data_IF_524374224864
#
_entry.id   IF_524374224864
#
_cell.length_a   1.000
_cell.length_b   1.000
_cell.length_c   1.000
_cell.angle_alpha   90.00
_cell.angle_beta   90.00
_cell.angle_gamma   90.00
#
_symmetry.space_group_name_H-M   'P 1'
#
loop_
_entity.id
_entity.type
_entity.pdbx_description
1 polymer ?
#
# COMPACT_ATOMS: atom_id res chain seq x y z
N UNK A 1 13.91 -29.07 -4.82
CA UNK A 1 13.80 -27.70 -4.09
C UNK A 1 14.41 -27.94 -2.86
N UNK A 2 15.22 -26.97 -2.26
CA UNK A 2 15.60 -27.09 -1.10
C UNK A 2 14.46 -26.65 -0.15
N UNK A 3 15.30 -26.89 1.41
CA UNK A 3 14.43 -26.64 2.38
C UNK A 3 14.33 -25.24 2.48
N UNK A 4 15.21 -24.72 2.45
CA UNK A 4 15.54 -23.04 2.61
C UNK A 4 14.45 -22.81 1.47
N UNK A 5 14.52 -22.56 0.15
CA UNK A 5 13.83 -22.21 -0.87
C UNK A 5 12.11 -22.20 -0.50
N UNK A 6 11.71 -23.80 0.16
CA UNK A 6 10.31 -23.28 0.36
C UNK A 6 10.18 -22.45 1.62
N UNK A 7 10.68 -22.27 2.80
CA UNK A 7 10.35 -21.89 3.71
C UNK A 7 10.53 -20.29 3.35
N UNK A 8 11.57 -19.77 2.77
CA UNK A 8 11.40 -18.36 1.68
C UNK A 8 10.42 -17.61 1.02
N UNK A 9 10.03 -18.78 0.40
CA UNK A 9 8.54 -18.76 -0.54
C UNK A 9 7.73 -18.64 0.53
N UNK A 10 7.15 -19.58 1.40
CA UNK A 10 6.06 -19.26 2.29
C UNK A 10 6.10 -17.96 3.31
N UNK A 11 7.46 -17.60 3.38
CA UNK A 11 7.45 -16.26 4.25
C UNK A 11 7.14 -14.71 3.19
N UNK A 12 7.69 -15.11 1.66
CA UNK A 12 7.53 -14.17 1.20
C UNK A 12 5.24 -14.24 0.70
N UNK A 13 5.27 -15.60 0.43
CA UNK A 13 3.69 -15.29 0.36
C UNK A 13 2.76 -14.53 1.50
N UNK A 14 3.64 -15.17 2.52
CA UNK A 14 2.86 -14.91 4.12
C UNK A 14 2.45 -13.08 4.14
N UNK A 15 4.16 -12.53 3.86
CA UNK A 15 3.95 -10.93 3.77
C UNK A 15 3.16 -10.52 3.63
N UNK A 16 3.33 -11.12 1.58
CA UNK A 16 2.31 -10.48 0.93
C UNK A 16 0.62 -10.14 1.08
N UNK A 17 0.27 -11.31 1.54
CA UNK A 17 -0.95 -11.76 2.06
C UNK A 17 -1.48 -10.65 3.02
N UNK A 18 -0.21 -10.72 4.33
CA UNK A 18 -0.37 -9.31 5.15
C UNK A 18 -0.37 -8.08 4.58
N UNK A 19 0.11 -7.30 3.43
CA UNK A 19 0.16 -6.33 2.68
C UNK A 19 -1.07 -6.29 2.31
N UNK A 20 -1.73 -7.28 1.49
CA UNK A 20 -3.10 -7.33 1.10
C UNK A 20 -3.71 -6.94 1.86
N UNK A 21 -4.19 -7.47 3.28
CA UNK A 21 -4.89 -7.42 4.51
C UNK A 21 -4.81 -5.91 5.06
N UNK A 22 -3.50 -4.93 5.27
CA UNK A 22 -3.37 -4.25 5.53
C UNK A 22 -3.96 -3.07 4.22
N UNK A 23 -3.44 -3.52 3.24
CA UNK A 23 -4.40 -2.18 2.32
C UNK A 23 -5.88 -2.81 1.64
N UNK A 24 -6.21 -3.34 1.45
CA UNK A 24 -7.43 -3.97 1.07
C UNK A 24 -8.37 -4.32 1.77
N UNK A 25 -8.05 -4.98 3.07
CA UNK A 25 -9.08 -5.92 3.56
C UNK A 25 -10.04 -4.90 4.37
N UNK A 26 -10.82 -6.02 4.40
CA UNK A 26 -12.60 -5.67 4.62
C UNK A 26 -12.77 -6.20 6.13
N UNK A 27 -12.98 -4.59 6.85
CA UNK A 27 -13.97 -4.75 8.16
C UNK A 27 -14.92 -6.17 8.40
N UNK A 28 -14.35 -7.21 9.44
CA UNK A 28 -15.23 -8.32 9.19
C UNK A 28 -15.03 -9.08 10.29
N UNK A 29 -15.87 -10.01 10.84
CA UNK A 29 -15.85 -10.85 11.98
C UNK A 29 -16.29 -12.29 11.48
N UNK A 30 -14.91 -13.16 11.92
CA UNK A 30 -15.23 -13.95 11.50
C UNK A 30 -15.21 -15.18 12.61
N UNK A 31 -16.29 -16.44 12.82
CA UNK A 31 -16.09 -17.33 13.60
C UNK A 31 -15.49 -18.47 13.78
N UNK A 32 -14.12 -18.62 14.47
CA UNK A 32 -13.25 -19.49 14.03
C UNK A 32 -12.90 -20.73 14.89
N UNK A 33 -13.34 -22.27 14.28
CA UNK A 33 -12.70 -23.18 14.93
C UNK A 33 -11.99 -23.93 14.72
N UNK A 34 -10.66 -23.98 15.73
CA UNK A 34 -9.97 -24.87 15.06
C UNK A 34 -9.99 -26.11 15.39
N UNK A 35 -9.70 -26.56 13.88
CA UNK A 35 -9.78 -28.47 13.65
C UNK A 35 -8.61 -29.07 14.68
N UNK A 36 -7.58 -28.28 15.42
CA UNK A 36 -6.79 -29.64 15.55
C UNK A 36 -7.45 -29.04 17.19
N UNK A 37 -8.19 -28.66 17.27
CA UNK A 37 -8.88 -28.51 19.32
C UNK A 37 -10.29 -28.31 19.31
N UNK A 38 -10.79 -29.71 18.71
CA UNK A 38 -12.07 -29.95 18.61
C UNK A 38 -13.09 -29.62 19.57
N UNK A 39 -12.14 -29.89 20.79
CA UNK A 39 -13.22 -29.60 22.29
C UNK A 39 -13.16 -27.58 22.72
N UNK A 40 -12.23 -27.19 21.61
CA UNK A 40 -12.13 -25.69 22.05
C UNK A 40 -13.35 -24.70 21.87
N UNK A 41 -14.27 -23.81 22.42
CA UNK A 41 -15.46 -23.11 22.25
C UNK A 41 -15.29 -22.41 20.51
N UNK A 42 -15.69 -21.95 19.64
CA UNK A 42 -15.26 -21.64 18.56
C UNK A 42 -15.11 -19.95 19.56
N UNK A 43 -14.31 -19.22 18.58
CA UNK A 43 -13.42 -18.20 18.65
C UNK A 43 -14.25 -16.96 17.69
N UNK A 44 -14.71 -15.89 17.79
CA UNK A 44 -14.59 -15.02 17.14
C UNK A 44 -13.10 -14.17 16.77
N UNK A 45 -12.66 -14.14 15.43
CA UNK A 45 -11.70 -13.50 14.64
C UNK A 45 -12.50 -12.41 14.43
N UNK A 46 -11.80 -11.15 14.08
CA UNK A 46 -11.80 -9.85 14.11
C UNK A 46 -10.56 -9.33 13.02
N UNK A 47 -11.31 -9.02 11.69
CA UNK A 47 -10.20 -8.56 10.71
C UNK A 47 -10.65 -7.01 10.78
N UNK A 48 -9.43 -6.48 10.21
CA UNK A 48 -9.39 -5.10 10.28
C UNK A 48 -9.44 -4.36 9.07
N UNK A 49 -10.32 -2.97 9.28
CA UNK A 49 -9.99 -2.69 7.78
C UNK A 49 -8.99 -1.83 6.89
N UNK A 50 -9.10 -2.17 5.83
CA UNK A 50 -7.22 -1.79 4.91
C UNK A 50 -7.48 -0.14 4.73
N UNK A 51 -6.51 0.37 4.87
CA UNK A 51 -6.26 2.18 4.43
C UNK A 51 -7.02 2.28 3.34
N UNK A 52 -7.15 1.26 2.02
CA UNK A 52 -8.03 1.58 0.87
C UNK A 52 -9.39 2.15 0.93
N UNK A 53 -10.51 1.72 2.51
CA UNK A 53 -11.71 1.73 2.75
C UNK A 53 -11.61 2.76 3.76
N UNK A 54 -10.65 3.36 4.18
CA UNK A 54 -10.25 4.67 5.29
C UNK A 54 -10.37 6.08 4.15
N UNK A 55 -10.73 5.70 3.41
CA UNK A 55 -9.80 7.07 2.28
C UNK A 55 -11.84 7.74 1.72
N UNK A 56 -11.65 8.58 2.09
CA UNK A 56 -13.14 9.13 1.98
C UNK A 56 -12.92 10.61 1.12
N UNK A 57 -11.85 10.80 0.35
CA UNK A 57 -11.71 11.75 -0.82
C UNK A 57 -11.11 10.72 -2.26
N UNK A 58 -11.90 11.20 -3.00
CA UNK A 58 -12.06 10.58 -4.52
C UNK A 58 -11.40 11.74 -5.78
N UNK A 59 -11.04 11.39 -6.55
CA UNK A 59 -10.58 12.01 -8.11
C UNK A 59 -10.92 10.89 -8.49
N UNK A 60 -11.82 11.57 -9.61
CA UNK A 60 -11.83 10.25 -11.02
C UNK A 60 -11.21 10.85 -12.10
N UNK A 61 -10.38 10.26 -12.75
CA UNK A 61 -10.00 10.64 -14.09
C UNK A 61 -10.76 9.53 -15.16
N UNK A 62 -10.11 10.06 -16.21
CA UNK A 62 -10.55 8.63 -17.70
C UNK A 62 -8.96 8.22 -17.93
N UNK A 63 -9.21 6.50 -17.89
CA UNK A 63 -7.92 5.99 -18.14
C UNK A 63 -7.74 5.81 -19.54
N UNK A 64 -6.63 5.79 -19.56
CA UNK A 64 -5.70 6.20 -21.21
C UNK A 64 -6.00 8.27 -21.19
N UNK A 65 -6.08 8.86 -20.57
CA UNK A 65 -6.34 9.73 -21.10
C UNK A 65 -5.95 11.29 -19.59
N UNK A 66 -4.89 10.58 -18.90
CA UNK A 66 -4.47 11.56 -17.94
C UNK A 66 -3.97 12.36 -18.55
N UNK A 67 -3.92 13.39 -17.36
CA UNK A 67 -3.43 15.04 -18.24
C UNK A 67 -2.82 15.56 -17.23
N UNK A 68 -2.08 16.87 -17.61
CA UNK A 68 -1.59 17.82 -16.40
C UNK A 68 -2.64 18.36 -15.06
N UNK A 69 -3.92 18.63 -15.63
CA UNK A 69 -4.90 19.16 -15.10
C UNK A 69 -5.40 18.50 -14.16
N UNK A 70 -5.34 16.56 -14.44
CA UNK A 70 -5.89 15.99 -13.35
C UNK A 70 -4.55 15.82 -12.53
N UNK A 71 -3.23 15.76 -12.54
CA UNK A 71 -2.16 16.04 -11.18
C UNK A 71 -2.43 16.99 -10.45
N UNK A 72 -2.57 18.29 -11.31
CA UNK A 72 -2.98 19.52 -10.14
C UNK A 72 -4.33 19.28 -9.03
N UNK A 73 -5.37 18.95 -9.58
CA UNK A 73 -6.40 18.53 -9.23
C UNK A 73 -6.31 17.42 -8.26
N UNK A 74 -5.62 16.35 -8.44
CA UNK A 74 -5.17 15.35 -7.42
C UNK A 74 -3.92 16.35 -5.90
N UNK A 75 -3.30 16.75 -6.27
CA UNK A 75 -2.29 17.84 -5.66
C UNK A 75 -3.13 18.94 -4.84
N UNK A 76 -4.15 19.63 -5.53
CA UNK A 76 -4.88 20.31 -5.02
C UNK A 76 -5.77 19.64 -3.71
N UNK A 77 -6.56 18.21 -3.89
CA UNK A 77 -7.34 17.84 -3.30
C UNK A 77 -6.59 16.98 -2.14
N UNK A 78 -5.34 17.17 -2.59
CA UNK A 78 -4.56 16.28 -0.88
C UNK A 78 -3.75 17.75 -0.16
N UNK A 79 -3.68 18.58 -0.25
CA UNK A 79 -3.21 19.98 0.07
C UNK A 79 -4.12 21.37 0.30
N UNK A 80 -5.20 21.02 -0.02
CA UNK A 80 -6.12 21.82 0.19
C UNK A 80 -6.89 21.48 1.39
N UNK A 81 -6.56 22.21 2.84
CA UNK A 81 -6.83 21.97 3.92
C UNK A 81 -5.68 21.68 5.29
N UNK A 82 -6.24 21.79 6.37
CA UNK A 82 -5.73 22.12 7.36
C UNK A 82 -4.39 20.64 7.72
N UNK A 83 -4.06 20.18 6.26
CA UNK A 83 -3.28 18.84 6.79
C UNK A 83 -1.74 19.14 6.31
N UNK A 84 -1.05 19.07 7.69
CA UNK A 84 0.05 19.93 8.36
C UNK A 84 1.12 19.19 7.32
N UNK A 85 1.62 18.38 6.24
CA UNK A 85 2.25 17.62 5.94
C UNK A 85 1.82 18.24 4.24
N UNK A 86 3.21 18.77 3.55
CA UNK A 86 3.18 19.05 2.32
C UNK A 86 4.04 18.41 1.45
N UNK A 87 4.01 17.35 1.80
CA UNK A 87 4.40 15.55 1.22
C UNK A 87 3.68 14.51 1.17
N UNK A 88 3.05 14.51 -0.25
CA UNK A 88 2.46 13.27 -0.41
C UNK A 88 3.39 12.06 -0.89
N UNK A 89 2.97 11.25 -0.57
CA UNK A 89 2.87 9.68 -1.07
C UNK A 89 1.85 9.32 -1.66
N UNK A 90 2.49 8.81 -3.17
CA UNK A 90 1.36 8.75 -4.00
C UNK A 90 1.44 6.84 -4.76
N UNK A 91 0.94 5.83 -4.23
CA UNK A 91 1.27 4.92 -4.08
C UNK A 91 -0.18 4.37 -5.88
N UNK A 92 0.47 4.11 -6.82
CA UNK A 92 0.11 3.69 -8.52
C UNK A 92 0.08 2.57 -8.68
N UNK A 93 -1.27 2.35 -9.80
CA UNK A 93 -0.96 1.00 -10.34
C UNK A 93 -0.15 1.28 -11.69
N UNK A 94 0.23 0.28 -12.32
CA UNK A 94 1.21 0.06 -13.59
C UNK A 94 0.30 0.75 -14.42
N UNK A 95 -0.95 0.84 -14.63
CA UNK A 95 -1.45 1.51 -16.12
C UNK A 95 -2.02 2.69 -15.58
N UNK A 96 -2.33 3.42 -14.48
CA UNK A 96 -2.31 4.86 -14.07
C UNK A 96 -0.77 5.35 -14.27
N UNK A 97 0.13 4.60 -13.33
CA UNK A 97 1.60 5.38 -13.93
C UNK A 97 2.30 5.48 -15.28
N UNK A 98 1.71 4.50 -16.32
CA UNK A 98 2.04 4.27 -17.51
C UNK A 98 1.11 5.59 -18.19
N UNK A 99 -0.18 6.04 -17.92
CA UNK A 99 -1.13 7.19 -18.42
C UNK A 99 0.01 8.61 -18.12
N UNK A 100 0.27 8.64 -16.32
CA UNK A 100 0.91 9.68 -16.24
C UNK A 100 2.65 10.08 -16.60
N UNK A 101 2.76 9.13 -16.90
CA UNK A 101 3.98 9.08 -17.60
C UNK A 101 4.95 9.27 -19.22
N UNK A 102 3.50 8.94 -19.74
CA UNK A 102 2.42 9.94 -21.44
C UNK A 102 2.39 11.14 -21.20
N UNK A 103 2.13 11.78 -19.84
CA UNK A 103 2.21 13.68 -20.09
C UNK A 103 3.48 14.01 -20.53
N UNK A 104 3.48 15.16 -20.95
CA UNK A 104 4.53 15.88 -21.40
C UNK A 104 4.43 17.35 -20.43
N UNK A 105 5.37 16.91 -19.15
CA UNK A 105 5.63 18.25 -18.06
C UNK A 105 6.35 18.74 -18.34
N UNK A 106 7.33 19.17 -19.58
CA UNK A 106 8.07 19.97 -20.13
C UNK A 106 7.01 21.61 -20.23
N UNK A 107 6.21 21.71 -20.92
CA UNK A 107 5.30 22.27 -21.05
C UNK A 107 4.87 23.64 -19.79
N UNK A 108 4.90 22.40 -18.71
CA UNK A 108 4.62 23.11 -17.70
C UNK A 108 5.85 23.73 -16.49
N UNK A 109 5.80 25.55 -16.60
CA UNK A 109 7.05 26.05 -15.92
C UNK A 109 6.75 25.53 -14.35
N UNK A 110 5.64 25.28 -13.62
CA UNK A 110 5.37 25.25 -12.75
C UNK A 110 5.26 23.81 -12.05
N UNK A 111 5.93 23.19 -12.11
CA UNK A 111 6.18 21.67 -12.71
C UNK A 111 7.17 21.26 -12.29
N UNK A 112 7.72 21.19 -10.95
CA UNK A 112 9.07 20.39 -11.24
C UNK A 112 9.50 18.63 -11.17
N UNK A 113 9.76 17.58 -12.12
CA UNK A 113 9.53 16.14 -11.88
C UNK A 113 11.04 15.77 -11.99
N UNK A 114 11.61 15.47 -10.39
CA UNK A 114 12.48 15.14 -9.94
C UNK A 114 12.73 13.59 -9.64
N UNK A 115 13.18 12.60 -10.69
CA UNK A 115 13.70 11.21 -10.61
C UNK A 115 14.54 11.06 -8.92
N UNK A 116 14.08 10.19 -8.33
CA UNK A 116 14.95 9.80 -7.37
C UNK A 116 14.61 8.12 -7.00
N UNK A 117 15.88 7.98 -6.36
CA UNK A 117 16.07 6.28 -5.62
C UNK A 117 16.07 6.59 -4.28
N UNK A 118 15.39 5.98 -3.43
CA UNK A 118 14.84 5.43 -2.07
C UNK A 118 14.59 4.45 -1.93
N UNK A 119 15.42 4.11 -0.79
CA UNK A 119 15.29 2.78 -0.32
C UNK A 119 14.92 1.08 -1.28
N UNK A 120 16.11 1.86 -2.28
CA UNK A 120 15.59 0.99 -3.65
C UNK A 120 14.51 0.85 -4.71
N UNK A 121 13.60 1.79 -3.88
CA UNK A 121 12.01 2.58 -4.71
C UNK A 121 12.88 2.98 -5.93
N UNK A 122 12.61 3.12 -6.92
CA UNK A 122 12.41 4.22 -7.51
C UNK A 122 11.32 5.68 -7.85
N UNK A 123 11.44 6.43 -7.60
CA UNK A 123 10.56 7.39 -6.89
C UNK A 123 10.19 8.87 -8.19
N UNK A 124 8.95 9.29 -8.67
CA UNK A 124 9.08 10.38 -9.15
C UNK A 124 8.55 11.40 -8.65
N UNK A 125 8.75 12.51 -8.12
CA UNK A 125 8.79 13.29 -7.29
C UNK A 125 8.23 14.38 -8.51
N UNK A 126 6.97 15.39 -8.14
CA UNK A 126 6.29 16.24 -8.66
C UNK A 126 5.78 17.40 -7.42
N UNK A 127 6.74 18.48 -7.70
CA UNK A 127 6.99 19.39 -6.82
C UNK A 127 6.09 20.50 -7.46
N UNK A 128 5.13 21.17 -7.09
CA UNK A 128 4.38 21.95 -7.33
C UNK A 128 4.22 23.60 -6.22
N UNK A 129 3.40 24.70 -6.55
CA UNK A 129 2.92 25.54 -5.10
C UNK A 129 2.18 24.80 -4.21
N UNK A 130 1.48 23.72 -4.55
CA UNK A 130 0.66 23.43 -3.38
C UNK A 130 1.56 22.32 -2.47
N UNK A 131 2.38 21.58 -3.11
CA UNK A 131 3.24 20.66 -2.49
C UNK A 131 3.74 19.70 -3.17
N UNK A 132 4.69 18.50 -2.74
CA UNK A 132 5.12 17.58 -3.58
C UNK A 132 4.73 16.14 -3.49
N UNK A 133 4.19 15.58 -4.29
CA UNK A 133 3.87 14.12 -4.72
C UNK A 133 4.96 13.39 -4.91
N UNK A 134 5.14 12.24 -4.39
CA UNK A 134 6.20 11.64 -4.55
C UNK A 134 5.50 10.29 -4.93
N UNK A 135 5.50 9.91 -6.51
CA UNK A 135 4.88 8.86 -6.67
C UNK A 135 5.54 7.26 -6.83
N UNK A 136 4.85 6.71 -6.60
CA UNK A 136 5.67 5.29 -6.25
C UNK A 136 4.75 4.02 -7.18
N UNK A 137 5.04 3.29 -8.03
CA UNK A 137 4.63 1.69 -8.23
C UNK A 137 4.26 1.38 -6.78
N UNK A 138 2.91 0.43 -7.01
CA UNK A 138 3.23 -0.33 -6.15
C UNK A 138 2.29 -1.43 -6.61
N UNK A 139 3.50 -2.57 -6.83
CA UNK A 139 2.84 -4.17 -7.60
C UNK A 139 1.57 -4.37 -7.09
N UNK A 140 1.41 -4.37 -5.47
CA UNK A 140 -0.14 -5.35 -5.41
C UNK A 140 -1.29 -4.64 -5.52
N UNK A 141 -1.55 -3.31 -6.22
CA UNK A 141 -2.47 -2.86 -6.68
C UNK A 141 -2.89 -3.49 -8.11
N UNK A 142 -1.91 -4.21 -9.22
CA UNK A 142 -1.77 -4.49 -10.20
C UNK A 142 -2.35 -6.38 -9.87
N UNK A 143 -1.76 -6.46 -8.81
CA UNK A 143 -2.34 -7.95 -8.19
C UNK A 143 -3.87 -8.02 -8.13
N UNK A 144 -4.25 -6.97 -7.45
CA UNK A 144 -5.17 -6.64 -6.87
C UNK A 144 -6.83 -6.22 -7.72
N UNK A 145 -6.30 -5.94 -9.29
CA UNK A 145 -7.22 -5.36 -10.05
C UNK A 145 -7.53 -3.91 -10.06
N UNK A 146 -6.46 -3.45 -9.15
CA UNK A 146 -6.33 -1.89 -9.20
C UNK A 146 -5.53 -1.05 -10.07
N UNK A 147 -4.81 -1.91 -11.14
CA UNK A 147 -3.72 -1.00 -12.30
C UNK A 147 -4.07 0.47 -12.02
N UNK A 148 -5.35 0.62 -12.89
CA UNK A 148 -5.86 2.14 -12.89
C UNK A 148 -6.16 2.63 -11.24
N UNK A 149 -5.60 2.19 -10.66
CA UNK A 149 -6.05 2.92 -9.12
C UNK A 149 -4.81 3.45 -9.07
N UNK A 150 -4.63 4.75 -7.69
CA UNK A 150 -3.90 5.19 -7.02
C UNK A 150 -4.60 5.73 -5.62
N UNK A 151 -3.59 5.61 -4.96
CA UNK A 151 -4.13 6.32 -3.26
C UNK A 151 -3.13 6.92 -2.63
N UNK A 152 -3.35 8.47 -2.16
CA UNK A 152 -2.36 9.23 -2.00
C UNK A 152 -2.76 9.24 -0.60
N UNK A 153 -1.30 8.95 0.06
CA UNK A 153 -1.14 8.68 1.48
C UNK A 153 -0.21 10.00 1.86
N UNK A 154 -0.30 10.48 3.69
CA UNK A 154 0.14 10.99 4.75
C UNK A 154 1.50 9.37 4.87
N UNK A 155 2.48 9.44 5.29
CA UNK A 155 3.34 8.62 5.78
C UNK A 155 3.39 8.80 7.33
N UNK A 156 3.37 9.79 7.42
CA UNK A 156 3.95 10.32 8.76
C UNK A 156 2.83 10.74 9.46
N UNK A 157 1.50 10.23 9.57
CA UNK A 157 0.46 9.95 10.41
C UNK A 157 -0.30 8.58 9.93
N UNK A 158 0.20 7.65 9.52
CA UNK A 158 0.25 6.15 9.16
C UNK A 158 0.66 5.49 10.65
N UNK A 159 0.31 5.03 11.67
CA UNK A 159 0.42 4.49 12.73
C UNK A 159 -0.19 3.08 12.83
N UNK A 160 0.45 2.10 12.93
CA UNK A 160 -0.01 0.28 13.06
C UNK A 160 0.29 0.26 15.19
N UNK A 161 -0.70 -0.07 14.80
CA UNK A 161 -1.09 -0.45 16.34
C UNK A 161 -1.25 -2.02 16.55
N UNK A 162 -0.61 -2.62 17.42
CA UNK A 162 -0.54 -3.82 17.59
C UNK A 162 -0.68 -4.29 18.90
N UNK A 163 -0.96 -5.54 19.51
CA UNK A 163 -0.84 -6.02 20.48
C UNK A 163 0.81 -6.44 20.62
N UNK A 164 1.24 -6.09 21.97
CA UNK A 164 2.50 -6.47 22.25
C UNK A 164 3.24 -8.19 22.33
N UNK A 165 1.79 -8.54 22.44
CA UNK A 165 2.28 -10.58 22.35
C UNK A 165 2.06 -10.80 20.86
N UNK A 166 1.58 -10.77 20.43
CA UNK A 166 1.12 -10.74 18.86
C UNK A 166 2.31 -10.35 18.44
N UNK A 167 4.01 -10.04 18.15
CA UNK A 167 4.76 -10.33 17.34
C UNK A 167 4.91 -11.48 16.89
N UNK A 168 5.51 -11.95 15.35
CA UNK A 168 5.67 -12.78 14.81
C UNK A 168 7.09 -13.06 15.13
N UNK A 169 7.09 -14.31 16.20
CA UNK A 169 8.49 -15.00 16.34
C UNK A 169 8.96 -16.17 15.74
N UNK A 170 10.26 -16.21 15.35
CA UNK A 170 10.92 -17.42 14.89
C UNK A 170 10.93 -18.50 15.94
N UNK A 171 9.78 -18.89 15.40
CA UNK A 171 10.25 -20.22 16.76
C UNK A 171 10.85 -21.18 15.86
N UNK A 172 12.15 -22.19 16.66
CA UNK A 172 13.44 -22.79 15.80
C UNK A 172 12.52 -24.15 16.46
N UNK A 173 12.16 -24.96 15.38
CA UNK A 173 11.31 -25.86 15.51
C UNK A 173 12.95 -27.77 15.50
N UNK A 174 13.81 -26.86 15.69
CA UNK A 174 14.98 -27.96 15.31
C UNK A 174 15.68 -28.77 16.30
N UNK A 175 15.03 -28.53 17.64
CA UNK A 175 15.36 -28.91 18.96
C UNK A 175 14.70 -29.91 19.82
N UNK A 176 13.55 -30.29 18.85
CA UNK A 176 12.34 -31.18 20.04
C UNK A 176 12.79 -32.40 19.07
N UNK A 177 13.77 -32.74 18.43
CA UNK A 177 13.84 -34.02 17.74
C UNK A 177 14.96 -35.44 18.59
N UNK A 178 15.42 -34.92 20.08
CA UNK A 178 16.23 -35.38 20.49
C UNK A 178 15.33 -36.16 21.67
N UNK A 179 14.80 -36.88 22.19
CA UNK A 179 14.72 -37.80 23.33
C UNK A 179 14.33 -39.52 22.36
#
# INVERSE_FOLDING_TARGET
WDEQDIHEQALWEFRRKCEIGYLFGRKGKLLFKDSNRPNTAPEFVYFQQGIWWDINKFYDYIPGSFTYNDLIGITKMKFTGNNGSKIGFFAVGKDLLEDMLKVDYTKYKDLTVVGSTKWGIKMTSFESSFGTLNVVHLPIMDQTERSKHGMVLDIDYLVRYYMKDNETKKVDMSVQGEE
#
